data_IF_606431157973
#
_entry.id   IF_606431157973
#
_cell.length_a   1.000
_cell.length_b   1.000
_cell.length_c   1.000
_cell.angle_alpha   90.00
_cell.angle_beta   90.00
_cell.angle_gamma   90.00
#
_symmetry.space_group_name_H-M   'P 1'
#
loop_
_entity.id
_entity.type
_entity.pdbx_description
1 polymer ?
#
# COMPACT_ATOMS: atom_id res chain seq x y z
N UNK A 1 1.87 9.55 -23.35
CA UNK A 1 2.84 8.61 -22.39
C UNK A 1 1.46 7.81 -21.94
N UNK A 2 1.88 6.42 -22.36
CA UNK A 2 1.19 5.07 -21.61
C UNK A 2 0.78 5.51 -20.37
N UNK A 3 -0.28 5.26 -19.85
CA UNK A 3 -0.22 5.05 -18.37
C UNK A 3 0.26 3.71 -17.70
N UNK A 4 1.22 3.79 -16.77
CA UNK A 4 1.41 2.20 -15.87
C UNK A 4 0.87 2.04 -15.26
N UNK A 5 -0.05 2.69 -14.61
CA UNK A 5 -1.74 2.00 -13.89
C UNK A 5 -2.27 2.49 -14.12
N UNK A 6 -3.25 1.50 -14.01
CA UNK A 6 -4.89 2.02 -15.03
C UNK A 6 -5.81 0.89 -13.89
N UNK A 7 -6.57 1.41 -13.60
CA UNK A 7 -7.84 0.71 -12.46
C UNK A 7 -9.75 1.23 -12.65
N UNK A 8 -10.08 0.61 -12.60
CA UNK A 8 -11.54 1.40 -12.53
C UNK A 8 -12.74 0.90 -14.06
N UNK A 9 -13.82 1.12 -14.38
CA UNK A 9 -14.18 2.11 -13.23
C UNK A 9 -14.83 1.36 -11.94
N UNK A 10 -15.33 1.51 -10.67
CA UNK A 10 -15.14 1.19 -9.55
C UNK A 10 -16.62 2.20 -9.28
N UNK A 11 -17.65 1.41 -8.32
CA UNK A 11 -18.85 2.17 -7.48
C UNK A 11 -18.79 1.66 -6.11
N UNK A 12 -19.00 1.60 -5.46
CA UNK A 12 -19.39 1.12 -3.46
C UNK A 12 -20.43 2.22 -3.07
N UNK A 13 -20.82 1.50 -2.01
CA UNK A 13 -21.78 1.27 -1.33
C UNK A 13 -21.32 1.32 0.09
N UNK A 14 -21.58 1.82 1.46
CA UNK A 14 -21.58 1.26 2.51
C UNK A 14 -23.26 0.02 2.89
N UNK A 15 -22.74 -0.31 4.04
CA UNK A 15 -23.57 -1.08 5.04
C UNK A 15 -25.20 -0.27 4.85
N UNK A 16 -25.35 0.58 4.90
CA UNK A 16 -26.46 1.21 4.79
C UNK A 16 -27.13 2.01 3.70
N UNK A 17 -26.65 1.66 2.27
CA UNK A 17 -26.46 1.70 1.00
C UNK A 17 -26.40 2.92 0.34
N UNK A 18 -26.04 3.65 1.84
CA UNK A 18 -25.44 5.12 0.84
C UNK A 18 -23.97 5.42 -0.28
N UNK A 19 -24.16 6.30 -1.40
CA UNK A 19 -22.90 5.91 -1.78
C UNK A 19 -21.70 6.55 -1.51
N UNK A 20 -20.88 5.82 -1.26
CA UNK A 20 -19.18 6.25 -1.47
C UNK A 20 -18.20 6.77 -2.40
N UNK A 21 -18.59 6.01 -3.42
CA UNK A 21 -18.60 6.72 -4.54
C UNK A 21 -18.82 6.10 -6.36
N UNK A 22 -18.94 6.46 -7.07
CA UNK A 22 -19.61 6.42 -8.43
C UNK A 22 -18.32 6.49 -9.37
N UNK A 23 -18.59 5.34 -10.26
CA UNK A 23 -17.74 5.37 -11.46
C UNK A 23 -16.77 6.12 -11.43
N UNK A 24 -15.70 5.59 -10.11
CA UNK A 24 -14.16 6.70 -10.00
C UNK A 24 -12.89 5.66 -10.75
N UNK A 25 -12.26 5.65 -11.63
CA UNK A 25 -10.99 4.93 -12.70
C UNK A 25 -9.76 6.11 -12.04
N UNK A 26 -8.64 5.21 -11.98
CA UNK A 26 -7.29 5.65 -11.98
C UNK A 26 -6.41 5.39 -13.06
N UNK A 27 -5.80 6.74 -13.74
CA UNK A 27 -4.46 6.58 -14.62
C UNK A 27 -3.61 6.82 -13.79
N UNK A 28 -2.11 6.29 -13.56
CA UNK A 28 -1.06 7.08 -12.81
C UNK A 28 0.32 6.74 -13.62
N UNK A 29 1.20 7.55 -13.55
CA UNK A 29 2.58 7.25 -13.79
C UNK A 29 3.35 6.27 -13.25
N UNK A 30 4.44 5.45 -13.31
CA UNK A 30 5.60 5.05 -12.84
C UNK A 30 6.27 5.96 -12.11
N UNK A 31 6.46 5.59 -11.08
CA UNK A 31 8.53 6.85 -10.79
C UNK A 31 7.08 7.78 -9.50
N UNK A 32 5.97 7.33 -9.15
CA UNK A 32 5.23 8.45 -8.35
C UNK A 32 4.83 8.14 -7.09
N UNK A 33 5.04 8.86 -6.38
CA UNK A 33 4.12 8.73 -4.78
C UNK A 33 2.75 9.46 -5.00
N UNK A 34 1.72 9.11 -4.80
CA UNK A 34 0.09 9.29 -5.02
C UNK A 34 -0.45 9.31 -3.76
N UNK A 35 -0.79 10.50 -3.15
CA UNK A 35 -1.17 10.79 -1.83
C UNK A 35 -3.48 10.77 -2.47
N UNK A 36 -3.84 10.34 -1.01
CA UNK A 36 -5.50 10.33 -1.90
C UNK A 36 -5.82 10.50 -0.62
N UNK A 37 -6.51 11.66 -0.27
CA UNK A 37 -7.17 12.28 1.00
C UNK A 37 -8.99 12.36 0.90
N UNK A 38 -9.26 12.68 1.87
CA UNK A 38 -10.97 12.88 1.99
C UNK A 38 -11.64 12.52 3.32
N UNK A 39 -12.64 12.83 3.78
CA UNK A 39 -13.12 12.80 4.98
C UNK A 39 -13.22 11.15 5.44
N UNK A 40 -13.16 10.95 6.81
CA UNK A 40 -13.27 10.06 7.88
C UNK A 40 -14.53 8.72 7.37
N UNK A 41 -14.79 8.20 7.00
CA UNK A 41 -16.14 7.14 6.33
C UNK A 41 -16.02 7.32 5.09
N UNK A 42 -15.19 8.53 4.16
CA UNK A 42 -15.65 8.97 2.62
C UNK A 42 -15.46 7.67 1.36
N UNK A 43 -14.86 6.68 2.45
CA UNK A 43 -14.52 5.16 1.02
C UNK A 43 -13.18 5.19 0.39
N UNK A 44 -12.57 6.22 1.48
CA UNK A 44 -11.08 5.85 1.40
C UNK A 44 -10.27 4.22 0.98
N UNK A 45 -10.14 3.52 2.39
CA UNK A 45 -10.09 2.44 2.47
C UNK A 45 -10.94 1.32 1.26
N UNK A 46 -11.95 1.70 1.65
CA UNK A 46 -13.04 0.60 0.23
C UNK A 46 -12.49 1.12 -1.09
N UNK A 47 -11.97 1.80 -1.46
CA UNK A 47 -11.11 2.52 -3.00
C UNK A 47 -10.01 1.39 -2.71
N UNK A 48 -8.86 1.81 -1.64
CA UNK A 48 -7.28 1.11 -1.79
C UNK A 48 -8.26 -0.42 -2.28
N UNK A 49 -9.22 -1.16 -1.25
CA UNK A 49 -9.35 -2.40 -1.37
C UNK A 49 -9.93 -2.88 -3.34
N UNK A 50 -10.45 -1.71 -3.78
CA UNK A 50 -10.85 -1.93 -5.22
C UNK A 50 -9.94 -2.55 -6.08
N UNK A 51 -9.07 -1.27 -5.98
CA UNK A 51 -7.49 -1.20 -6.84
C UNK A 51 -6.82 -2.14 -6.27
N UNK A 52 -6.28 -3.02 -5.40
CA UNK A 52 -5.65 -3.94 -5.01
C UNK A 52 -6.32 -5.22 -5.23
N UNK A 53 -7.23 -5.39 -5.87
CA UNK A 53 -8.72 -6.03 -6.26
C UNK A 53 -8.76 -7.41 -5.15
N UNK A 54 -9.13 -6.68 -3.74
CA UNK A 54 -9.26 -7.24 -2.49
C UNK A 54 -10.99 -6.89 -2.28
N UNK A 55 -11.36 -6.22 -3.15
CA UNK A 55 -13.04 -5.90 -3.38
C UNK A 55 -13.12 -6.47 -4.44
N UNK A 56 -14.76 -7.06 -4.60
CA UNK A 56 -15.19 -7.52 -6.26
C UNK A 56 -15.36 -6.37 -6.83
N UNK A 57 -15.12 -6.37 -8.13
CA UNK A 57 -15.50 -5.25 -9.29
C UNK A 57 -14.99 -6.46 -10.66
N UNK A 58 -15.73 -7.05 -10.88
CA UNK A 58 -16.16 -8.19 -12.31
C UNK A 58 -16.13 -7.16 -13.84
N UNK A 59 -16.61 -5.72 -13.51
CA UNK A 59 -16.56 -5.36 -14.52
C UNK A 59 -15.55 -4.38 -14.91
N UNK A 60 -14.61 -3.91 -13.60
CA UNK A 60 -13.86 -2.86 -13.90
C UNK A 60 -12.21 -3.70 -14.26
N UNK A 61 -11.40 -1.96 -15.26
CA UNK A 61 -10.45 -3.35 -16.28
C UNK A 61 -9.38 -2.74 -15.05
N UNK A 62 -8.33 -3.50 -15.27
CA UNK A 62 -7.21 -3.19 -14.34
C UNK A 62 -5.96 -3.71 -15.65
N UNK A 63 -5.06 -2.69 -15.72
CA UNK A 63 -4.23 -2.45 -16.46
C UNK A 63 -2.91 -2.28 -15.66
N UNK A 64 -1.65 -3.11 -16.10
CA UNK A 64 -0.49 -2.41 -15.47
C UNK A 64 1.07 -2.73 -16.72
N UNK A 65 1.51 -1.87 -16.64
CA UNK A 65 2.13 -1.59 -18.04
C UNK A 65 2.16 -1.98 -19.19
N UNK A 66 0.90 -1.72 -19.65
CA UNK A 66 -0.11 -2.30 -20.77
C UNK A 66 -0.34 -3.57 -20.98
N UNK A 67 -0.02 -4.33 -19.98
CA UNK A 67 -0.65 -5.50 -19.58
C UNK A 67 -2.07 -5.49 -18.85
N UNK A 68 -3.38 -6.40 -19.21
CA UNK A 68 -4.35 -6.25 -19.00
C UNK A 68 -4.26 -7.25 -17.86
N UNK A 69 -5.26 -7.58 -16.49
CA UNK A 69 -5.27 -8.37 -15.80
C UNK A 69 -6.78 -8.66 -15.50
N UNK A 70 -7.60 -9.09 -16.33
CA UNK A 70 -9.01 -9.81 -16.05
C UNK A 70 -9.28 -10.73 -14.95
N UNK A 71 -10.81 -10.36 -14.29
CA UNK A 71 -10.72 -11.17 -12.72
C UNK A 71 -10.16 -12.85 -12.85
N UNK A 72 -10.20 -13.23 -13.68
CA UNK A 72 -9.68 -14.34 -13.45
C UNK A 72 -7.86 -14.86 -13.04
N UNK A 73 -7.09 -13.59 -13.53
CA UNK A 73 -5.94 -13.14 -12.47
C UNK A 73 -5.58 -12.33 -11.07
N UNK A 74 -7.12 -12.30 -10.86
CA UNK A 74 -7.12 -11.45 -9.80
C UNK A 74 -5.97 -11.77 -8.70
N UNK A 75 -5.30 -13.15 -8.19
CA UNK A 75 -4.25 -13.70 -7.21
C UNK A 75 -2.42 -12.90 -7.77
N UNK A 76 -2.62 -12.85 -9.48
CA UNK A 76 -1.26 -12.27 -9.97
C UNK A 76 -1.71 -11.02 -9.28
N UNK A 77 -2.40 -10.43 -9.99
CA UNK A 77 -2.97 -8.68 -9.33
C UNK A 77 -2.54 -8.33 -8.47
N UNK A 78 -2.72 -9.21 -7.14
CA UNK A 78 -2.90 -8.90 -5.62
C UNK A 78 -1.13 -9.33 -5.34
N UNK A 79 -0.71 -9.77 -6.15
CA UNK A 79 1.00 -9.78 -6.38
C UNK A 79 1.81 -8.33 -6.56
N UNK A 80 1.41 -7.98 -7.33
CA UNK A 80 1.89 -6.96 -8.20
C UNK A 80 1.21 -5.32 -7.55
N UNK A 81 0.07 -5.56 -7.06
CA UNK A 81 -0.89 -4.56 -6.18
C UNK A 81 -0.81 -4.63 -4.68
N UNK A 82 0.16 -4.37 -4.12
CA UNK A 82 -0.10 -4.88 -2.37
C UNK A 82 -0.77 -3.81 -1.63
N UNK A 83 -1.37 -3.98 -0.88
CA UNK A 83 -2.21 -3.37 0.01
C UNK A 83 -0.85 -3.80 1.64
N UNK A 84 -1.07 -2.83 2.18
CA UNK A 84 -0.41 -2.56 3.32
C UNK A 84 -1.54 -1.69 4.25
N UNK A 85 -2.63 -2.31 4.90
CA UNK A 85 -3.40 -1.77 5.83
C UNK A 85 -3.16 -1.30 6.81
N UNK A 86 -4.23 -0.58 7.07
CA UNK A 86 -3.66 0.51 8.65
C UNK A 86 -3.81 -0.61 10.13
N UNK A 87 -4.45 -1.62 10.14
CA UNK A 87 -4.41 -2.80 11.26
C UNK A 87 -3.55 -3.81 10.24
N UNK A 88 -2.34 -4.22 9.96
CA UNK A 88 -1.42 -4.87 9.11
C UNK A 88 -1.50 -5.96 10.36
N UNK A 89 -1.73 -7.76 10.22
CA UNK A 89 -1.60 -8.34 10.89
C UNK A 89 -0.66 -9.11 10.89
N UNK A 90 -0.13 -9.51 12.05
CA UNK A 90 0.77 -9.80 12.32
C UNK A 90 0.74 -11.59 12.66
N UNK A 91 1.53 -12.22 12.07
CA UNK A 91 1.33 -13.37 12.61
C UNK A 91 1.87 -13.87 14.04
N UNK A 92 1.41 -15.03 14.70
CA UNK A 92 2.45 -15.61 16.00
C UNK A 92 3.57 -16.15 15.24
N UNK A 93 4.86 -15.77 16.29
CA UNK A 93 6.27 -16.14 16.22
C UNK A 93 7.35 -15.06 15.93
N UNK A 94 8.43 -15.19 15.16
CA UNK A 94 9.61 -13.66 15.46
C UNK A 94 9.09 -12.67 14.40
N UNK A 95 9.60 -11.84 14.25
CA UNK A 95 10.33 -10.76 13.39
C UNK A 95 10.62 -10.84 12.39
N UNK A 96 11.35 -12.19 12.17
CA UNK A 96 11.81 -12.97 10.96
C UNK A 96 10.61 -13.69 10.15
N UNK A 97 9.65 -14.23 10.94
CA UNK A 97 8.32 -15.09 10.32
C UNK A 97 7.38 -14.34 10.02
N UNK A 98 7.26 -13.10 10.41
CA UNK A 98 6.36 -11.77 9.85
C UNK A 98 6.72 -11.20 8.43
N UNK A 99 8.22 -11.49 8.37
CA UNK A 99 8.53 -10.53 7.58
C UNK A 99 9.20 -11.62 6.06
N UNK A 100 9.28 -12.61 6.52
CA UNK A 100 9.04 -13.79 5.20
C UNK A 100 8.00 -14.52 5.41
N UNK A 101 6.83 -13.87 6.02
CA UNK A 101 5.60 -14.38 5.73
C UNK A 101 5.05 -14.11 4.33
N UNK A 102 5.27 -13.52 3.57
CA UNK A 102 4.61 -13.37 2.23
C UNK A 102 5.46 -14.48 1.18
N UNK A 103 6.73 -14.64 1.50
CA UNK A 103 7.25 -15.57 0.68
C UNK A 103 7.01 -17.37 1.12
N UNK A 104 6.55 -17.58 2.02
CA UNK A 104 6.13 -18.61 2.12
C UNK A 104 4.84 -19.03 1.98
N UNK A 105 3.80 -18.20 1.54
CA UNK A 105 2.85 -17.87 0.48
C UNK A 105 2.99 -18.56 -0.98
N UNK A 106 1.73 -19.61 -1.18
CA UNK A 106 1.69 -19.82 -3.01
C UNK A 106 2.13 -18.87 -4.17
N UNK A 107 1.88 -17.38 -3.45
CA UNK A 107 2.12 -16.27 -4.27
C UNK A 107 4.16 -16.14 -4.56
N UNK A 108 4.64 -16.41 -3.29
CA UNK A 108 5.92 -16.21 -3.03
C UNK A 108 6.71 -17.39 -3.80
N UNK A 109 6.22 -18.45 -3.98
CA UNK A 109 6.92 -19.77 -4.98
C UNK A 109 8.28 -19.17 -5.57
N UNK A 110 9.27 -19.73 -5.05
CA UNK A 110 10.47 -19.19 -6.27
C UNK A 110 10.81 -17.82 -5.81
N UNK A 111 10.50 -16.75 -5.18
CA UNK A 111 11.44 -15.56 -4.76
C UNK A 111 12.15 -16.02 -2.87
N UNK A 112 13.15 -15.41 -3.21
CA UNK A 112 14.00 -15.68 -2.03
C UNK A 112 13.83 -14.81 -1.02
N UNK A 113 13.93 -14.80 0.36
CA UNK A 113 13.79 -13.85 1.44
C UNK A 113 15.41 -13.52 1.87
N UNK A 114 15.71 -12.45 1.90
CA UNK A 114 17.12 -11.75 2.06
C UNK A 114 17.27 -11.59 3.90
N UNK A 115 17.01 -11.50 4.68
CA UNK A 115 17.62 -11.43 5.73
C UNK A 115 18.51 -10.29 5.81
N UNK A 116 19.50 -9.81 4.97
CA UNK A 116 20.28 -9.15 4.64
C UNK A 116 19.67 -7.45 4.30
N UNK A 117 18.63 -7.64 3.50
CA UNK A 117 17.82 -7.12 3.53
C UNK A 117 16.75 -6.48 4.00
N UNK A 118 16.51 -7.42 4.61
CA UNK A 118 15.20 -7.06 6.32
C UNK A 118 16.44 -6.36 7.13
N UNK A 119 17.24 -6.81 7.76
CA UNK A 119 17.98 -5.61 8.45
C UNK A 119 17.96 -3.96 8.47
N UNK A 120 18.31 -4.09 6.67
CA UNK A 120 18.46 -2.94 6.58
C UNK A 120 17.00 -1.88 5.86
N UNK A 121 16.30 -1.98 5.26
CA UNK A 121 14.91 -1.47 5.69
C UNK A 121 14.63 -1.15 7.13
N UNK A 122 14.67 -2.18 8.11
CA UNK A 122 14.50 -2.54 9.49
C UNK A 122 15.12 -1.13 9.86
N UNK A 123 16.64 -0.56 9.52
CA UNK A 123 17.14 0.13 10.06
C UNK A 123 16.49 1.53 9.44
N UNK A 124 16.37 1.43 8.48
CA UNK A 124 15.63 2.58 8.04
C UNK A 124 14.42 3.36 8.35
N UNK A 125 13.74 2.57 8.62
CA UNK A 125 12.53 2.80 10.01
C UNK A 125 12.55 2.48 11.60
N UNK A 126 14.11 2.74 11.70
CA UNK A 126 14.31 3.27 12.74
C UNK A 126 14.26 2.00 14.12
N UNK A 127 14.30 0.69 12.89
CA UNK A 127 14.20 -0.19 13.91
C UNK A 127 15.17 -1.51 13.89
N UNK A 128 16.93 -1.08 13.74
CA UNK A 128 17.91 -1.99 13.34
C UNK A 128 17.98 -2.26 14.29
N UNK A 129 17.99 -1.64 15.74
CA UNK A 129 18.37 -2.84 17.10
C UNK A 129 17.73 -3.70 17.50
N UNK A 130 16.06 -4.26 16.87
CA UNK A 130 15.35 -5.06 16.78
C UNK A 130 16.29 -6.83 16.40
N UNK A 131 16.63 -7.72 16.75
CA UNK A 131 17.25 -9.00 16.49
C UNK A 131 15.46 -9.24 15.61
N UNK A 132 15.96 -10.31 14.52
CA UNK A 132 14.99 -11.17 13.67
C UNK A 132 14.24 -11.99 14.57
N UNK A 133 14.88 -12.54 15.65
CA UNK A 133 14.07 -13.49 16.33
C UNK A 133 13.35 -13.03 17.43
N UNK A 134 13.43 -11.48 17.70
CA UNK A 134 12.47 -11.13 18.56
C UNK A 134 11.11 -11.44 18.24
N UNK A 135 10.04 -11.55 18.99
CA UNK A 135 8.92 -12.48 19.56
C UNK A 135 8.08 -11.07 19.10
N UNK A 136 6.67 -11.00 18.47
CA UNK A 136 6.19 -9.93 17.32
C UNK A 136 5.47 -9.48 18.57
N UNK A 137 4.63 -10.10 19.47
CA UNK A 137 3.26 -9.63 20.20
C UNK A 137 4.00 -8.90 21.49
N UNK A 138 5.41 -8.82 21.48
CA UNK A 138 6.05 -7.84 22.65
C UNK A 138 6.60 -6.13 21.61
N UNK A 139 5.87 -6.32 20.72
CA UNK A 139 6.41 -5.57 20.15
C UNK A 139 5.16 -3.99 20.22
N UNK A 140 5.04 -3.02 20.17
CA UNK A 140 4.47 -2.16 20.24
C UNK A 140 3.75 -1.45 19.10
N UNK A 141 2.74 -1.07 19.09
CA UNK A 141 1.96 -0.56 17.39
C UNK A 141 2.91 -0.27 16.72
N UNK A 142 3.24 1.25 17.27
CA UNK A 142 4.07 1.96 15.66
C UNK A 142 5.20 1.20 15.08
N UNK A 143 5.87 0.04 16.04
CA UNK A 143 6.80 -1.19 15.63
C UNK A 143 6.45 -1.63 14.71
N UNK A 144 4.90 -2.40 15.13
CA UNK A 144 4.32 -3.27 14.72
C UNK A 144 3.89 -2.29 13.27
N UNK A 145 3.34 -1.41 12.83
CA UNK A 145 3.36 -0.78 11.61
C UNK A 145 4.70 -0.34 10.68
N UNK A 146 5.53 -0.18 11.68
CA UNK A 146 6.98 -0.17 10.15
C UNK A 146 7.23 -1.19 10.15
N UNK A 147 6.97 -2.34 11.20
CA UNK A 147 7.07 -3.71 10.41
C UNK A 147 6.25 -4.58 9.79
N UNK A 148 5.14 -4.21 9.22
CA UNK A 148 4.26 -4.39 8.28
C UNK A 148 4.43 -3.48 7.09
N UNK A 149 4.97 -1.96 6.98
CA UNK A 149 5.52 -1.52 5.98
C UNK A 149 7.13 -2.26 5.57
N UNK A 150 8.05 -2.48 6.56
CA UNK A 150 8.97 -3.13 5.70
C UNK A 150 8.82 -4.27 4.91
N UNK A 151 7.83 -5.33 5.27
CA UNK A 151 7.32 -6.33 4.69
C UNK A 151 6.18 -6.05 3.42
N UNK A 152 5.81 -4.81 3.17
CA UNK A 152 5.37 -4.63 2.21
C UNK A 152 6.38 -4.50 0.82
N UNK A 153 7.55 -3.41 1.92
CA UNK A 153 8.55 -3.25 0.76
C UNK A 153 9.41 -4.39 0.14
N UNK A 154 9.69 -5.49 1.49
CA UNK A 154 10.17 -6.75 0.93
C UNK A 154 9.67 -7.55 -0.14
N UNK A 155 7.87 -7.45 -0.08
CA UNK A 155 7.65 -7.93 -0.91
C UNK A 155 8.21 -7.95 -2.79
N UNK A 156 8.28 -6.24 -3.00
CA UNK A 156 8.88 -5.58 -3.74
C UNK A 156 8.20 -6.07 -5.01
N UNK A 157 6.59 -4.93 -4.75
CA UNK A 157 5.54 -5.22 -5.99
C UNK A 157 5.33 -3.93 -6.80
N UNK A 158 4.69 -3.56 -7.84
CA UNK A 158 4.95 -2.74 -8.52
C UNK A 158 4.46 -1.66 -8.12
N UNK A 159 3.22 -2.30 -7.21
CA UNK A 159 2.34 -0.85 -7.19
C UNK A 159 2.18 -1.16 -5.27
N UNK A 160 2.63 -0.26 -4.77
CA UNK A 160 2.39 -0.53 -3.25
C UNK A 160 1.02 0.27 -2.69
N UNK A 161 0.55 0.09 -2.21
CA UNK A 161 -0.93 0.60 -1.43
C UNK A 161 -0.83 0.54 0.11
N UNK A 162 -0.93 2.31 0.38
CA UNK A 162 -0.42 2.46 1.60
C UNK A 162 -1.72 3.00 2.86
N UNK A 163 -2.45 2.34 3.71
CA UNK A 163 -4.03 2.70 4.16
C UNK A 163 -3.29 2.92 5.26
N UNK A 164 -3.38 4.29 5.96
CA UNK A 164 -3.10 5.26 7.12
C UNK A 164 -1.76 4.48 7.63
N UNK A 165 -1.06 4.07 6.95
CA UNK A 165 -0.08 3.45 7.77
C UNK A 165 1.31 4.10 8.49
N UNK A 166 1.46 5.25 8.38
CA UNK A 166 2.11 6.25 9.16
C UNK A 166 1.73 7.03 10.51
N UNK A 167 -0.09 6.46 11.05
CA UNK A 167 -0.67 7.05 11.66
C UNK A 167 -0.14 6.64 13.08
N UNK A 168 -0.08 7.19 14.07
CA UNK A 168 0.26 7.09 15.95
C UNK A 168 1.97 6.82 15.45
N UNK A 169 3.09 6.92 14.46
CA UNK A 169 3.93 7.07 14.84
C UNK A 169 4.69 8.43 15.22
N UNK A 170 5.86 8.13 15.78
CA UNK A 170 6.31 9.83 15.92
C UNK A 170 7.22 10.43 14.98
N UNK A 171 7.14 11.82 14.91
CA UNK A 171 7.40 12.56 13.45
C UNK A 171 8.49 12.07 13.10
N UNK A 172 9.56 11.63 13.98
CA UNK A 172 11.19 11.19 13.14
C UNK A 172 10.44 9.80 12.56
N UNK A 173 10.01 9.27 12.99
CA UNK A 173 9.55 7.76 12.30
C UNK A 173 8.49 8.00 10.92
N UNK A 174 7.64 8.46 11.16
CA UNK A 174 6.73 9.44 10.39
C UNK A 174 7.96 9.68 9.02
N UNK A 175 8.52 10.66 9.25
CA UNK A 175 9.72 11.21 8.02
C UNK A 175 10.18 10.23 7.84
N UNK A 176 11.20 8.99 8.47
CA UNK A 176 11.86 8.20 8.18
C UNK A 176 10.62 6.81 7.24
N UNK A 177 10.03 6.70 7.05
CA UNK A 177 8.91 5.62 6.99
C UNK A 177 8.49 6.34 5.59
N UNK A 178 7.87 7.71 5.17
CA UNK A 178 7.49 8.43 4.12
C UNK A 178 8.73 8.59 3.02
N UNK A 179 10.04 8.84 3.66
CA UNK A 179 10.83 8.67 2.68
C UNK A 179 11.43 7.48 2.08
N UNK A 180 11.23 6.51 2.64
CA UNK A 180 11.21 4.84 2.33
C UNK A 180 10.37 4.84 1.15
N UNK A 181 9.48 5.14 1.91
CA UNK A 181 7.78 5.11 0.28
C UNK A 181 8.03 5.84 -0.79
N UNK A 182 8.60 7.40 -0.32
CA UNK A 182 9.52 7.84 -1.71
C UNK A 182 10.54 7.42 -2.60
N UNK A 183 11.74 6.72 -1.97
CA UNK A 183 12.64 6.21 -2.60
C UNK A 183 11.86 4.94 -3.22
N UNK A 184 11.28 4.22 -2.37
CA UNK A 184 10.60 3.13 -3.36
C UNK A 184 10.01 3.23 -4.84
N UNK A 185 9.20 4.68 -4.99
CA UNK A 185 8.59 5.02 -5.67
C UNK A 185 9.36 5.68 -6.93
N UNK A 186 10.36 5.68 -6.34
CA UNK A 186 11.40 6.44 -7.41
C UNK A 186 11.94 5.43 -8.25
N UNK A 187 12.12 4.40 -8.14
CA UNK A 187 12.30 2.77 -8.85
C UNK A 187 12.03 2.83 -10.11
N UNK A 188 12.40 2.26 -10.56
CA UNK A 188 11.55 2.42 -12.52
C UNK A 188 10.69 0.81 -12.25
N UNK A 189 9.51 1.37 -13.01
CA UNK A 189 8.67 0.09 -12.90
C UNK A 189 7.81 0.33 -10.99
N UNK A 190 7.66 1.41 -10.39
CA UNK A 190 7.32 1.31 -9.03
C UNK A 190 6.43 2.43 -9.37
N UNK A 191 4.74 2.59 -8.11
CA UNK A 191 4.18 3.08 -8.27
C UNK A 191 3.82 2.95 -6.36
N UNK A 192 3.57 4.06 -6.09
CA UNK A 192 2.92 4.09 -4.71
C UNK A 192 1.61 4.98 -4.06
N UNK A 193 0.79 4.14 -3.61
CA UNK A 193 -0.37 5.20 -3.48
C UNK A 193 -0.88 4.97 -2.11
N UNK A 194 -0.87 6.18 -1.34
CA UNK A 194 -0.76 6.89 0.21
C UNK A 194 -2.14 6.80 0.10
N UNK A 195 -2.80 6.86 1.73
CA UNK A 195 -3.74 7.97 2.38
C UNK A 195 -3.13 8.40 3.61
N UNK A 196 -2.78 9.85 3.47
CA UNK A 196 -2.16 10.59 4.80
C UNK A 196 -3.62 10.90 5.36
N UNK A 197 -3.53 11.49 6.40
CA UNK A 197 -4.72 12.70 7.43
C UNK A 197 -3.38 13.83 7.64
N UNK A 198 -1.98 13.49 6.96
CA UNK A 198 -1.41 14.76 7.48
C UNK A 198 -1.12 15.52 5.91
N UNK A 199 -1.45 17.00 6.14
CA UNK A 199 -1.54 17.55 4.87
C UNK A 199 -0.07 17.80 4.40
N UNK A 200 1.22 17.94 5.30
CA UNK A 200 2.39 17.88 5.52
C UNK A 200 2.65 16.77 4.12
N UNK A 201 2.43 15.32 5.01
CA UNK A 201 3.04 14.77 3.63
C UNK A 201 2.28 14.56 2.52
N UNK A 202 0.86 14.74 2.42
CA UNK A 202 0.15 15.08 1.01
C UNK A 202 0.73 16.19 0.41
N UNK A 203 1.34 17.45 0.81
CA UNK A 203 2.15 17.84 -0.24
C UNK A 203 3.30 17.49 -0.23
N UNK A 204 3.80 17.02 -0.17
CA UNK A 204 5.07 16.12 -0.70
C UNK A 204 5.28 14.95 -1.48
N UNK A 205 3.82 14.63 -1.78
CA UNK A 205 3.49 13.61 -2.61
C UNK A 205 3.14 14.17 -4.05
N UNK A 206 3.53 13.42 -5.23
CA UNK A 206 4.14 13.85 -6.64
C UNK A 206 2.38 14.16 -7.13
N UNK A 207 1.40 13.54 -6.52
CA UNK A 207 0.26 13.70 -7.42
C UNK A 207 -0.64 13.89 -5.87
N UNK A 208 -1.99 14.60 -5.64
CA UNK A 208 -2.61 14.68 -4.79
C UNK A 208 -3.95 14.36 -5.42
N UNK A 209 -4.73 13.30 -4.42
CA UNK A 209 -5.91 13.73 -5.14
C UNK A 209 -7.27 13.80 -3.83
N UNK A 210 -8.26 13.83 -3.85
CA UNK A 210 -9.58 13.77 -2.91
C UNK A 210 -10.68 13.26 -3.61
N UNK A 211 -10.96 12.05 -2.44
CA UNK A 211 -12.13 11.35 -2.53
C UNK A 211 -13.34 11.94 -1.66
N UNK A 212 -14.08 12.50 -2.28
CA UNK A 212 -15.15 13.54 -1.78
C UNK A 212 -16.47 13.43 -2.41
N UNK A 213 -17.83 13.35 -1.95
CA UNK A 213 -18.81 13.80 -2.78
C UNK A 213 -18.92 12.68 -4.10
N UNK A 214 -18.50 11.10 -3.47
CA UNK A 214 -18.38 10.19 -4.35
C UNK A 214 -18.00 10.27 -5.46
N UNK A 215 -16.63 10.98 -5.89
CA UNK A 215 -15.80 11.38 -7.10
C UNK A 215 -14.12 11.15 -6.10
N UNK A 216 -13.82 10.89 -7.39
CA UNK A 216 -11.86 11.53 -7.02
C UNK A 216 -11.79 12.43 -8.19
N UNK A 217 -11.21 13.35 -7.48
CA UNK A 217 -10.51 14.52 -8.00
C UNK A 217 -9.13 14.74 -8.02
N UNK A 218 -8.28 15.69 -8.98
CA UNK A 218 -7.03 15.76 -8.71
C UNK A 218 -7.01 17.19 -8.37
N UNK A 219 -6.17 17.53 -6.88
CA UNK A 219 -6.08 18.75 -5.93
C UNK A 219 -5.04 19.30 -6.87
N UNK A 220 -3.69 18.72 -6.85
CA UNK A 220 -2.62 19.30 -7.41
C UNK A 220 -2.31 18.24 -8.62
#
# INVERSE_FOLDING_TARGET
>A
MTAFFECGPFSARDGEGHVLFEDVSLSLSDGQCVAIEGPSGGGKSTLLRYLTGLAWSPDAGRGLDGVDYPCAQLPVWRSLVTLIAQDAPMIAGSLRDNLRFPFSQRAGKGRGFDDGEAVRLLESVGLGRLPLDREIRTLSGGERHRIALVRGLMWDPSVLVADETLSGLDPEAVTASFDLLLAFARRPGRLVICVFHDPALNARADRHLRLANGRLEEVR
#
